data_IF_708744208408
#
_entry.id   IF_708744208408
#
_cell.length_a   1.000
_cell.length_b   1.000
_cell.length_c   1.000
_cell.angle_alpha   90.00
_cell.angle_beta   90.00
_cell.angle_gamma   90.00
#
_symmetry.space_group_name_H-M   'P 1'
#
loop_
_entity.id
_entity.type
_entity.pdbx_description
1 polymer ?
#
# COMPACT_ATOMS: atom_id res chain seq x y z
N UNK A 1 -1.37 21.62 12.00
CA UNK A 1 -0.35 20.76 11.90
C UNK A 1 -0.39 19.74 12.92
N UNK A 2 0.39 18.45 12.65
CA UNK A 2 0.43 17.37 13.89
C UNK A 2 1.78 17.61 14.19
N UNK A 3 1.94 17.03 15.63
CA UNK A 3 2.65 17.37 16.42
C UNK A 3 3.82 16.33 16.56
N UNK A 4 3.19 14.87 15.96
CA UNK A 4 4.10 13.88 15.52
C UNK A 4 3.14 12.90 15.03
N UNK A 5 3.22 11.53 14.73
CA UNK A 5 3.00 10.40 13.99
C UNK A 5 1.13 10.07 14.85
N UNK A 6 1.63 10.14 16.30
CA UNK A 6 0.75 9.01 16.98
C UNK A 6 -0.84 10.40 16.63
N UNK A 7 -0.53 11.82 16.82
CA UNK A 7 -1.07 12.93 17.15
C UNK A 7 -1.81 12.90 16.24
N UNK A 8 -1.51 12.37 14.43
CA UNK A 8 -2.16 12.60 13.12
C UNK A 8 -2.60 11.21 13.14
N UNK A 9 -2.03 10.17 13.57
CA UNK A 9 -3.11 8.78 13.73
C UNK A 9 -4.58 8.84 14.38
N UNK A 10 -4.06 9.63 15.59
CA UNK A 10 -5.59 9.73 16.53
C UNK A 10 -6.29 10.33 16.35
N UNK A 11 -5.99 11.58 15.52
CA UNK A 11 -6.71 12.43 14.52
C UNK A 11 -7.46 11.94 13.80
N UNK A 12 -6.88 11.02 12.44
CA UNK A 12 -7.64 10.16 11.61
C UNK A 12 -8.05 8.95 12.02
N UNK A 13 -8.38 8.51 13.14
CA UNK A 13 -8.60 7.11 13.84
C UNK A 13 -10.16 8.28 14.01
N UNK A 14 -10.02 9.32 15.09
CA UNK A 14 -11.48 10.35 15.62
C UNK A 14 -12.02 10.43 13.65
N UNK A 15 -12.22 10.81 12.93
CA UNK A 15 -12.61 10.90 11.77
C UNK A 15 -12.86 9.83 11.35
N UNK A 16 -12.56 8.74 11.52
CA UNK A 16 -13.00 6.93 11.10
C UNK A 16 -13.91 6.68 11.79
N UNK A 17 -14.00 7.09 13.24
CA UNK A 17 -14.94 6.31 14.32
C UNK A 17 -16.28 5.80 13.85
N UNK A 18 -16.71 6.27 12.85
CA UNK A 18 -18.33 5.40 11.88
C UNK A 18 -17.39 3.44 11.61
N UNK A 19 -16.55 3.30 11.37
CA UNK A 19 -15.48 1.88 10.98
C UNK A 19 -15.34 1.23 12.16
N UNK A 20 -15.58 1.57 13.68
CA UNK A 20 -15.62 0.84 14.69
C UNK A 20 -16.97 0.22 15.21
N UNK A 21 -16.34 -1.28 15.58
CA UNK A 21 -17.29 -2.36 15.65
C UNK A 21 -17.64 -2.82 14.44
N UNK A 22 -17.30 -2.94 13.04
CA UNK A 22 -17.45 -3.14 12.17
C UNK A 22 -16.11 -4.12 11.39
N UNK A 23 -16.45 -5.10 11.19
CA UNK A 23 -15.10 -5.84 10.55
C UNK A 23 -14.04 -4.82 9.69
N UNK A 24 -13.59 -4.46 10.33
CA UNK A 24 -12.37 -3.31 10.09
C UNK A 24 -11.06 -3.83 9.65
N UNK A 25 -10.23 -3.94 8.54
CA UNK A 25 -9.00 -4.23 8.42
C UNK A 25 -8.46 -2.83 7.88
N UNK A 26 -7.41 -2.30 9.18
CA UNK A 26 -6.50 -1.62 8.27
C UNK A 26 -5.16 -1.56 7.99
N UNK A 27 -5.17 -1.66 6.81
CA UNK A 27 -3.99 -1.62 5.91
C UNK A 27 -2.38 -0.30 6.31
N UNK A 28 -1.55 -0.85 6.74
CA UNK A 28 -0.54 -0.29 6.88
C UNK A 28 0.89 -0.17 6.01
N UNK A 29 1.01 1.01 5.16
CA UNK A 29 1.71 0.78 4.12
C UNK A 29 3.19 1.50 4.29
N UNK A 30 4.34 0.86 4.86
CA UNK A 30 5.47 1.14 5.16
C UNK A 30 6.57 2.23 4.58
N UNK A 31 7.36 2.56 5.62
CA UNK A 31 7.49 2.78 6.77
C UNK A 31 6.98 3.08 7.92
N UNK A 32 6.53 4.91 7.52
CA UNK A 32 5.48 5.14 8.25
C UNK A 32 4.49 5.04 8.72
N UNK A 33 3.90 4.64 7.46
CA UNK A 33 2.18 4.22 7.56
C UNK A 33 1.66 2.89 8.61
N UNK A 34 2.69 2.35 9.00
CA UNK A 34 2.89 0.93 9.74
C UNK A 34 2.09 1.63 11.54
N UNK A 35 3.26 2.80 11.55
CA UNK A 35 3.07 3.50 13.04
C UNK A 35 1.58 4.33 13.38
N UNK A 36 0.91 4.78 11.65
CA UNK A 36 0.11 5.16 11.93
C UNK A 36 -1.11 4.49 12.08
N UNK A 37 -0.90 2.92 11.05
CA UNK A 37 -1.88 2.08 11.14
C UNK A 37 -2.36 1.32 12.79
N UNK A 38 -1.22 1.19 13.20
CA UNK A 38 -1.29 0.75 14.60
C UNK A 38 -2.30 1.80 15.75
N UNK A 39 -1.91 2.80 15.63
CA UNK A 39 -3.06 3.65 16.19
C UNK A 39 -4.11 3.77 16.02
N UNK A 40 -4.45 3.72 14.63
CA UNK A 40 -6.12 3.82 14.29
C UNK A 40 -6.32 2.68 14.13
N UNK A 41 -5.94 1.34 14.15
CA UNK A 41 -6.23 -0.06 14.83
C UNK A 41 -6.89 -0.30 15.76
N UNK A 42 -5.96 -0.11 16.70
CA UNK A 42 -6.04 -0.15 18.45
C UNK A 42 -7.32 1.19 18.45
N UNK A 43 -7.23 2.18 18.25
CA UNK A 43 -8.60 3.70 18.33
C UNK A 43 -9.64 2.71 17.49
N UNK A 44 -9.84 2.26 16.91
CA UNK A 44 -11.23 1.56 16.20
C UNK A 44 -11.47 -0.07 16.70
N UNK A 45 -10.54 -0.23 17.38
CA UNK A 45 -11.08 -1.88 18.42
C UNK A 45 -10.91 -2.34 16.60
N UNK A 46 -10.38 -2.49 15.92
CA UNK A 46 -10.11 -3.07 14.02
C UNK A 46 -9.15 -3.99 13.92
N UNK A 47 -8.92 -4.88 13.25
CA UNK A 47 -7.74 -5.54 12.83
C UNK A 47 -6.28 -4.83 11.87
N UNK A 48 -5.66 -5.03 11.95
CA UNK A 48 -4.48 -4.87 11.40
C UNK A 48 -3.45 -5.47 10.90
N UNK A 49 -3.06 -4.91 9.38
CA UNK A 49 -1.77 -5.77 8.28
C UNK A 49 -1.13 -4.72 7.96
N UNK A 50 -0.02 -5.58 7.33
CA UNK A 50 1.01 -4.50 6.69
C UNK A 50 0.33 -4.94 5.21
N UNK A 51 0.72 -3.94 4.03
CA UNK A 51 0.69 -4.01 2.72
C UNK A 51 2.19 -3.73 2.34
N UNK A 52 2.69 -4.79 2.17
CA UNK A 52 4.15 -5.09 1.74
C UNK A 52 3.99 -4.92 0.19
N UNK A 53 4.72 -3.86 -1.10
CA UNK A 53 4.34 -3.79 -2.30
C UNK A 53 5.81 -2.72 -2.67
N UNK A 54 6.23 -3.34 -3.72
CA UNK A 54 7.01 -3.09 -4.99
C UNK A 54 6.59 -2.26 -6.28
N UNK A 55 6.80 -0.85 -6.58
CA UNK A 55 6.64 -0.19 -7.72
C UNK A 55 7.26 -1.47 -8.89
N UNK A 56 6.22 -1.30 -10.55
CA UNK A 56 7.11 -1.64 -11.24
C UNK A 56 7.61 -0.50 -11.72
N UNK A 57 8.38 0.42 -12.71
CA UNK A 57 8.79 1.37 -12.89
C UNK A 57 9.49 1.14 -14.87
N UNK A 58 9.02 2.04 -15.45
CA UNK A 58 9.06 1.89 -16.93
C UNK A 58 10.41 1.93 -16.99
N UNK A 59 10.81 1.36 -17.96
CA UNK A 59 12.37 0.97 -18.47
C UNK A 59 12.83 2.64 -18.71
N UNK A 60 13.77 3.34 -18.50
CA UNK A 60 14.06 4.45 -18.71
C UNK A 60 13.28 5.43 -17.86
N UNK A 61 12.39 5.32 -17.33
CA UNK A 61 11.58 6.19 -16.15
C UNK A 61 10.84 5.53 -15.14
N UNK A 62 12.00 4.92 -14.16
CA UNK A 62 11.76 4.66 -12.89
C UNK A 62 10.97 5.39 -11.42
N UNK A 63 10.59 6.08 -12.15
CA UNK A 63 9.53 7.33 -11.09
C UNK A 63 8.35 7.06 -11.45
N UNK A 64 7.78 6.67 -12.63
CA UNK A 64 6.65 6.15 -13.50
C UNK A 64 6.60 5.00 -13.07
N UNK A 65 5.40 4.29 -12.38
CA UNK A 65 5.05 2.64 -12.01
C UNK A 65 3.98 2.69 -13.15
N UNK A 66 4.30 1.36 -13.95
CA UNK A 66 3.78 0.87 -14.96
C UNK A 66 2.64 -0.54 -14.25
N UNK A 67 3.23 -0.57 -13.18
CA UNK A 67 2.21 -1.43 -12.40
C UNK A 67 3.05 -1.96 -11.03
N UNK A 68 2.56 -2.53 -10.28
CA UNK A 68 3.06 -3.39 -8.52
C UNK A 68 3.03 -4.92 -8.36
N UNK A 69 4.14 -5.39 -7.67
CA UNK A 69 4.31 -6.24 -7.16
C UNK A 69 3.89 -6.43 -5.70
N UNK A 70 3.34 -7.35 -5.69
CA UNK A 70 3.14 -7.55 -3.51
C UNK A 70 3.94 -9.02 -3.22
N UNK A 71 3.92 -8.69 -2.12
CA UNK A 71 4.90 -10.39 -1.29
C UNK A 71 4.36 -11.46 -1.42
N UNK A 72 3.30 -11.87 -1.95
CA UNK A 72 2.92 -13.16 -2.18
C UNK A 72 3.21 -13.63 -4.36
N UNK A 73 3.89 -12.37 -4.95
CA UNK A 73 4.25 -12.63 -5.80
C UNK A 73 3.02 -12.31 -6.85
N UNK A 74 1.90 -11.79 -6.21
CA UNK A 74 0.70 -11.56 -7.36
C UNK A 74 1.47 -9.93 -7.61
N UNK A 75 0.72 -9.67 -8.96
CA UNK A 75 1.10 -8.11 -9.82
C UNK A 75 -0.19 -7.69 -9.97
N UNK A 76 0.00 -6.21 -10.39
CA UNK A 76 -1.06 -5.55 -10.81
C UNK A 76 -0.05 -4.78 -12.47
N UNK A 77 -0.36 -5.08 -13.41
CA UNK A 77 -0.47 -3.97 -14.59
C UNK A 77 -1.35 -3.43 -14.97
N UNK A 78 -0.93 -2.00 -15.19
CA UNK A 78 -2.27 -0.71 -15.72
C UNK A 78 -2.49 -1.31 -16.71
N UNK A 79 -3.97 -1.15 -17.37
CA UNK A 79 -4.41 -1.52 -18.50
C UNK A 79 -3.33 -0.55 -19.64
N UNK A 80 -3.72 0.78 -19.91
CA UNK A 80 -2.69 1.55 -20.33
C UNK A 80 -0.99 1.33 -20.58
N UNK A 81 -0.68 0.47 -19.33
CA UNK A 81 0.86 -0.24 -19.60
C UNK A 81 0.82 -1.50 -20.64
N UNK A 82 -0.15 -2.68 -20.27
CA UNK A 82 -0.48 -3.24 -20.96
C UNK A 82 -0.47 -3.32 -22.72
N UNK A 83 -0.81 -2.18 -22.94
CA UNK A 83 -0.95 -1.74 -24.24
C UNK A 83 0.79 -1.58 -25.06
N UNK A 84 1.03 -0.79 -24.18
CA UNK A 84 2.40 -0.23 -24.92
C UNK A 84 3.79 -1.02 -24.25
N UNK A 85 3.75 -1.89 -23.08
CA UNK A 85 5.30 -2.37 -23.32
C UNK A 85 4.57 -3.64 -23.63
N UNK A 86 5.84 -4.52 -23.98
CA UNK A 86 6.22 -5.91 -24.59
C UNK A 86 6.35 -6.97 -23.55
N UNK A 87 5.85 -7.97 -23.66
CA UNK A 87 5.57 -9.13 -22.49
C UNK A 87 6.99 -9.47 -22.01
N UNK A 88 8.12 -8.95 -22.91
CA UNK A 88 9.85 -9.18 -22.34
C UNK A 88 9.56 -7.90 -21.22
N UNK A 89 9.35 -7.01 -21.48
CA UNK A 89 9.60 -5.85 -20.34
C UNK A 89 8.61 -6.18 -19.02
N UNK A 90 7.46 -6.94 -18.93
CA UNK A 90 6.94 -7.28 -18.10
C UNK A 90 7.38 -8.22 -17.57
N UNK A 91 8.24 -9.44 -17.48
CA UNK A 91 8.60 -10.81 -17.43
C UNK A 91 9.93 -10.31 -16.89
N UNK A 92 10.76 -9.31 -16.75
CA UNK A 92 12.00 -9.36 -16.48
C UNK A 92 11.89 -8.61 -14.79
N UNK A 93 11.05 -8.08 -14.88
CA UNK A 93 10.62 -7.18 -13.41
C UNK A 93 9.43 -8.15 -12.12
N UNK A 94 9.35 -9.27 -13.41
CA UNK A 94 8.61 -10.48 -12.00
C UNK A 94 9.66 -11.67 -11.27
N UNK A 95 9.13 -11.81 -10.31
CA UNK A 95 10.03 -12.64 -9.43
C UNK A 95 10.33 -13.81 -10.11
N UNK A 96 11.47 -14.40 -10.13
CA UNK A 96 11.91 -15.58 -10.80
C UNK A 96 12.11 -16.73 -9.91
N UNK A 97 10.92 -17.67 -10.22
CA UNK A 97 10.62 -18.53 -9.77
C UNK A 97 11.83 -19.80 -8.93
#
# INVERSE_FOLDING_TARGET
MFEDRKDAAEKLARALERYRSRKTLVLGIPRGGAETAYYVARHLDAEMSLVITRKLGYPGNPEAAFGAVAEDGSFYISEMASEVLSADTINEDQPKK
#
